data_IF_020518201318
#
_entry.id   IF_020518201318
#
_cell.length_a   1.000
_cell.length_b   1.000
_cell.length_c   1.000
_cell.angle_alpha   90.00
_cell.angle_beta   90.00
_cell.angle_gamma   90.00
#
_symmetry.space_group_name_H-M   'P 1'
#
loop_
_entity.id
_entity.type
_entity.pdbx_description
1 polymer ?
#
# COMPACT_ATOMS: atom_id res chain seq x y z
N UNK A 1 5.09 9.87 14.67
CA UNK A 1 5.11 9.08 15.45
C UNK A 1 6.99 8.41 14.65
N UNK A 2 7.64 7.25 15.27
CA UNK A 2 8.50 6.47 14.39
C UNK A 2 7.94 5.96 13.22
N UNK A 3 8.13 5.70 12.02
CA UNK A 3 7.40 4.41 11.16
C UNK A 3 7.86 3.68 11.73
N UNK A 4 6.60 2.36 11.48
CA UNK A 4 6.70 1.29 11.63
C UNK A 4 7.00 0.32 10.53
N UNK A 5 7.48 -1.13 10.34
CA UNK A 5 7.28 -1.70 9.20
C UNK A 5 6.75 -2.42 9.72
N UNK A 6 5.11 -2.99 8.91
CA UNK A 6 3.89 -3.74 9.49
C UNK A 6 3.81 -5.14 8.41
N UNK A 7 3.44 -5.88 8.54
CA UNK A 7 3.30 -7.08 8.15
C UNK A 7 1.16 -6.87 8.09
N UNK A 8 0.70 -6.76 6.90
CA UNK A 8 -0.93 -6.21 6.94
C UNK A 8 -0.94 -7.36 5.80
N UNK A 9 -2.33 -7.98 6.42
CA UNK A 9 -2.94 -9.28 5.46
C UNK A 9 -4.52 -9.04 5.85
N UNK A 10 -4.74 -8.58 4.39
CA UNK A 10 -6.35 -8.47 4.61
C UNK A 10 -7.22 -9.66 4.17
N UNK A 11 -6.70 -10.88 3.93
CA UNK A 11 -7.36 -12.19 3.50
C UNK A 11 -8.49 -12.35 3.01
N UNK A 12 -9.95 -12.06 3.36
CA UNK A 12 -10.91 -12.61 2.56
C UNK A 12 -12.00 -11.53 2.55
N UNK A 13 -11.94 -10.87 1.49
CA UNK A 13 -12.92 -9.46 1.68
C UNK A 13 -12.57 -8.67 0.47
N UNK A 14 -13.55 -7.30 0.61
CA UNK A 14 -12.85 -6.08 0.08
C UNK A 14 -12.23 -5.30 1.00
N UNK A 15 -11.07 -5.40 0.86
CA UNK A 15 -10.55 -4.58 1.72
C UNK A 15 -10.17 -3.25 1.56
N UNK A 16 -10.19 -2.35 2.51
CA UNK A 16 -9.45 -1.08 2.47
C UNK A 16 -8.67 -1.11 3.74
N UNK A 17 -7.23 -0.97 2.86
CA UNK A 17 -5.85 -0.91 3.56
C UNK A 17 -5.35 0.20 3.50
N UNK A 18 -5.03 1.13 4.99
CA UNK A 18 -3.77 2.61 5.02
C UNK A 18 -2.46 1.67 4.96
N UNK A 19 -1.86 2.59 3.49
CA UNK A 19 -0.70 2.31 3.72
C UNK A 19 0.09 2.82 4.72
N UNK A 20 0.12 3.83 4.96
CA UNK A 20 1.06 4.48 6.29
C UNK A 20 2.60 4.66 5.89
N UNK A 21 2.78 5.63 6.88
CA UNK A 21 4.59 5.95 6.61
C UNK A 21 5.19 4.25 7.45
N UNK A 22 6.16 3.88 6.59
CA UNK A 22 6.63 2.73 7.02
C UNK A 22 7.24 1.81 5.72
N UNK A 23 8.11 0.79 5.76
CA UNK A 23 8.07 -0.31 4.49
C UNK A 23 7.73 -1.44 4.92
N UNK A 24 6.82 -1.34 4.46
CA UNK A 24 5.39 -2.14 4.44
C UNK A 24 5.08 -3.02 3.99
N UNK A 25 5.23 -4.71 4.36
CA UNK A 25 4.29 -5.73 3.62
C UNK A 25 2.89 -5.52 3.77
N UNK A 26 2.19 -5.65 2.88
CA UNK A 26 1.07 -5.82 2.18
C UNK A 26 0.44 -6.87 1.68
N UNK A 27 -0.09 -7.56 1.74
CA UNK A 27 -1.17 -8.65 1.31
C UNK A 27 -2.63 -8.51 1.60
N UNK A 28 -3.16 -8.17 0.29
CA UNK A 28 -4.70 -7.59 0.11
C UNK A 28 -5.57 -9.57 0.54
N UNK A 29 -4.99 -10.33 0.00
CA UNK A 29 -6.02 -11.63 0.12
C UNK A 29 -6.86 -11.79 -1.19
N UNK A 30 -7.73 -12.41 -0.63
CA UNK A 30 -8.91 -12.41 -2.10
C UNK A 30 -10.02 -11.74 -1.85
N UNK A 31 -10.19 -11.53 -3.04
CA UNK A 31 -11.46 -10.10 -3.38
C UNK A 31 -10.59 -8.95 -3.92
N UNK A 32 -11.31 -7.90 -4.08
CA UNK A 32 -11.03 -6.68 -4.50
C UNK A 32 -10.57 -5.55 -3.69
N UNK A 33 -9.75 -5.57 -3.15
CA UNK A 33 -8.70 -4.77 -2.20
C UNK A 33 -8.03 -3.50 -2.84
N UNK A 34 -8.35 -2.21 -1.78
CA UNK A 34 -7.66 -1.42 -2.05
C UNK A 34 -6.10 -0.53 -1.14
N UNK A 35 -5.53 -0.29 -1.36
CA UNK A 35 -4.59 0.67 -0.84
C UNK A 35 -4.44 1.60 -0.87
N UNK A 36 -4.69 2.71 0.33
CA UNK A 36 -4.97 4.31 0.32
C UNK A 36 -3.42 4.91 1.04
N UNK A 37 -3.08 5.70 0.21
CA UNK A 37 -2.32 6.61 0.51
C UNK A 37 -2.65 8.09 0.58
N UNK A 38 -3.90 8.12 0.70
CA UNK A 38 -4.14 9.58 0.47
C UNK A 38 -4.10 10.48 1.55
N UNK A 39 -3.47 10.00 2.43
CA UNK A 39 -2.86 10.72 3.79
C UNK A 39 -1.84 10.82 3.64
N UNK A 40 -0.94 10.45 2.66
CA UNK A 40 0.16 10.96 2.19
C UNK A 40 0.46 12.38 2.24
N UNK A 41 1.95 13.04 3.01
CA UNK A 41 1.99 14.62 3.07
C UNK A 41 3.30 14.47 1.43
N UNK A 42 3.47 13.06 0.91
CA UNK A 42 4.60 13.44 -0.58
C UNK A 42 3.73 12.73 -1.68
N UNK A 43 4.14 13.12 -2.78
CA UNK A 43 4.03 11.92 -3.61
C UNK A 43 4.10 10.60 -3.77
N UNK A 44 3.43 9.65 -4.17
CA UNK A 44 3.76 7.85 -3.38
C UNK A 44 4.20 7.62 -5.04
N UNK A 45 4.86 6.90 -5.43
CA UNK A 45 4.71 5.82 -6.42
C UNK A 45 4.87 4.34 -6.05
N UNK A 46 3.78 3.51 -7.17
CA UNK A 46 3.44 2.25 -6.33
C UNK A 46 3.24 1.86 -7.67
N UNK A 47 3.92 -0.04 -7.48
CA UNK A 47 3.17 -0.92 -8.87
C UNK A 47 2.34 -1.87 -8.25
N UNK A 48 1.35 -1.94 -9.30
CA UNK A 48 0.23 -2.69 -9.41
C UNK A 48 0.55 -3.56 -9.92
N UNK A 49 0.89 -5.31 -9.65
CA UNK A 49 1.26 -6.34 -10.59
C UNK A 49 0.28 -7.83 -9.84
N UNK A 50 0.55 -8.55 -10.76
CA UNK A 50 0.69 -10.26 -9.90
C UNK A 50 1.90 -10.90 -9.68
N UNK A 51 1.49 -11.09 -8.41
CA UNK A 51 2.38 -11.34 -7.01
C UNK A 51 2.50 -10.03 -6.24
N UNK A 52 3.95 -9.94 -5.94
CA UNK A 52 4.11 -9.17 -5.08
C UNK A 52 4.70 -7.76 -6.04
N UNK A 53 4.93 -6.74 -5.89
CA UNK A 53 5.25 -5.82 -6.62
C UNK A 53 6.60 -5.32 -5.95
N UNK A 54 7.52 -4.23 -6.87
CA UNK A 54 8.61 -3.74 -6.18
C UNK A 54 8.47 -2.88 -4.89
N UNK A 55 9.19 -2.78 -4.53
CA UNK A 55 9.05 -1.86 -3.37
C UNK A 55 8.99 -0.34 -3.91
N UNK A 56 7.60 0.18 -3.33
CA UNK A 56 7.69 1.76 -3.81
C UNK A 56 8.14 2.69 -3.46
N UNK A 57 8.18 3.91 -4.05
CA UNK A 57 8.97 4.57 -3.40
C UNK A 57 7.70 6.59 -3.40
N UNK A 58 8.64 7.33 -2.77
CA UNK A 58 8.03 8.46 -2.34
C UNK A 58 7.14 8.58 -1.13
N UNK A 59 6.92 9.45 -0.01
CA UNK A 59 6.20 9.28 1.05
C UNK A 59 5.75 8.24 1.58
N UNK A 60 4.51 8.15 1.76
CA UNK A 60 4.34 7.25 2.50
C UNK A 60 4.53 5.25 2.10
N UNK A 61 4.63 5.25 0.81
CA UNK A 61 5.11 4.26 -0.15
C UNK A 61 6.57 3.71 0.39
N UNK A 62 6.97 4.62 0.64
CA UNK A 62 8.46 4.40 0.57
C UNK A 62 8.99 3.04 1.17
N UNK A 63 9.40 2.30 0.52
CA UNK A 63 9.66 0.70 0.78
C UNK A 63 8.97 -0.21 0.62
N UNK A 64 7.20 0.05 0.80
CA UNK A 64 6.12 -0.85 0.69
C UNK A 64 6.30 -1.83 -0.11
N UNK A 65 6.19 -2.91 0.18
CA UNK A 65 5.17 -4.29 -0.86
C UNK A 65 4.25 -4.47 -1.12
N UNK A 66 3.17 -4.76 -2.54
CA UNK A 66 2.30 -4.66 -2.29
C UNK A 66 2.06 -6.33 -3.13
N UNK A 67 1.30 -6.94 -2.51
CA UNK A 67 0.53 -8.04 -3.07
C UNK A 67 -0.76 -8.07 -2.95
N UNK A 68 -1.68 -8.79 -4.10
CA UNK A 68 -2.93 -8.97 -4.36
C UNK A 68 -3.62 -8.05 -4.18
N UNK A 69 -3.41 -7.05 -4.51
CA UNK A 69 -4.01 -5.47 -4.40
C UNK A 69 -4.67 -5.21 -5.91
N UNK A 70 -5.89 -4.54 -5.92
CA UNK A 70 -6.47 -4.70 -7.61
C UNK A 70 -6.40 -2.73 -7.85
N UNK A 71 -6.55 -1.88 -6.56
CA UNK A 71 -6.86 -0.44 -6.65
C UNK A 71 -5.71 0.06 -5.93
N UNK A 72 -5.56 1.47 -6.38
CA UNK A 72 -4.59 2.37 -5.17
C UNK A 72 -5.25 3.73 -5.27
N UNK A 73 -5.18 4.32 -4.08
CA UNK A 73 -5.79 5.28 -3.76
C UNK A 73 -4.29 6.39 -3.48
N UNK A 74 -4.14 7.49 -4.49
CA UNK A 74 -2.88 8.04 -4.33
C UNK A 74 -2.65 9.00 -3.79
N UNK A 75 -1.67 9.55 -3.07
CA UNK A 75 -2.05 10.92 -2.73
C UNK A 75 -2.39 12.01 -3.01
N UNK A 76 -2.86 13.14 -2.19
CA UNK A 76 -3.98 13.98 -2.26
C UNK A 76 -2.75 15.23 -3.60
N UNK A 77 -1.54 15.33 -3.49
CA UNK A 77 -0.32 16.00 -4.25
C UNK A 77 -0.76 15.07 -5.91
N UNK A 78 -0.68 15.81 -7.00
CA UNK A 78 -0.39 15.22 -8.48
C UNK A 78 0.82 16.48 -9.04
#
# INVERSE_FOLDING_TARGET
MPAHHDEIDGLAGNDLILGGAGADKIDGGTGTDTVDYSASAAAVNVEIRPGTSLAGTGGDAQGDTLSNIDKVVGSALT
#
